data_IF_656523170404
#
_entry.id   IF_656523170404
#
_cell.length_a   1.000
_cell.length_b   1.000
_cell.length_c   1.000
_cell.angle_alpha   90.00
_cell.angle_beta   90.00
_cell.angle_gamma   90.00
#
_symmetry.space_group_name_H-M   'P 1'
#
loop_
_entity.id
_entity.type
_entity.pdbx_description
1 polymer ?
#
# COMPACT_ATOMS: atom_id res chain seq x y z
N UNK A 1 -33.15 8.38 45.00
CA UNK A 1 -32.09 9.33 45.22
C UNK A 1 -31.09 9.16 44.01
N UNK A 2 -31.65 10.53 43.09
CA UNK A 2 -31.30 9.92 41.78
C UNK A 2 -30.08 10.95 41.23
N UNK A 3 -29.21 10.21 41.26
CA UNK A 3 -27.97 11.07 40.75
C UNK A 3 -27.87 11.66 39.44
N UNK A 4 -27.72 12.90 39.54
CA UNK A 4 -27.68 13.72 38.08
C UNK A 4 -26.63 13.96 37.37
N UNK A 5 -25.68 13.26 36.96
CA UNK A 5 -24.36 12.87 36.00
C UNK A 5 -24.05 14.35 34.98
N UNK A 6 -24.04 15.56 35.71
CA UNK A 6 -23.67 16.63 35.03
C UNK A 6 -22.42 16.74 34.52
N UNK A 7 -21.77 15.76 33.55
CA UNK A 7 -20.23 15.86 33.10
C UNK A 7 -20.20 15.54 31.87
N UNK A 8 -21.30 15.58 30.96
CA UNK A 8 -21.63 15.85 29.53
C UNK A 8 -22.70 16.87 28.91
N UNK A 9 -22.31 18.42 29.84
CA UNK A 9 -22.49 19.67 28.89
C UNK A 9 -20.89 19.74 28.19
N UNK A 10 -20.97 19.40 26.93
CA UNK A 10 -19.97 19.89 26.16
C UNK A 10 -20.39 20.90 25.93
N UNK A 11 -19.63 22.29 26.62
CA UNK A 11 -19.01 23.87 25.99
C UNK A 11 -18.17 23.83 25.30
N UNK A 12 -19.51 24.15 23.63
CA UNK A 12 -18.70 24.07 22.30
C UNK A 12 -18.54 25.66 22.54
N UNK A 13 -17.29 25.99 23.17
CA UNK A 13 -16.36 27.19 22.79
C UNK A 13 -16.00 27.44 21.57
N UNK A 14 -16.98 28.64 20.74
CA UNK A 14 -16.67 28.94 19.16
C UNK A 14 -16.06 30.10 19.26
N UNK A 15 -14.59 30.00 19.39
CA UNK A 15 -13.28 31.00 18.91
C UNK A 15 -12.56 30.16 18.28
N UNK A 16 -12.76 29.81 17.23
CA UNK A 16 -11.66 29.52 16.21
C UNK A 16 -11.62 30.29 15.04
N UNK A 17 -11.15 31.54 15.06
CA UNK A 17 -10.81 32.61 14.35
C UNK A 17 -9.87 31.77 12.88
N UNK A 18 -10.58 31.44 11.77
CA UNK A 18 -9.81 31.41 10.23
C UNK A 18 -9.47 30.61 10.02
N UNK A 19 -9.89 29.39 9.39
CA UNK A 19 -9.51 29.31 7.92
C UNK A 19 -10.83 28.59 6.67
N UNK A 20 -11.07 29.61 5.91
CA UNK A 20 -12.12 29.43 5.23
C UNK A 20 -11.82 27.49 4.54
N UNK A 21 -12.18 26.51 4.57
CA UNK A 21 -12.01 25.60 3.72
C UNK A 21 -13.99 24.90 3.55
N UNK A 22 -14.25 24.80 2.45
CA UNK A 22 -15.23 24.04 2.15
C UNK A 22 -15.32 22.97 2.58
N UNK A 23 -15.68 22.93 3.57
CA UNK A 23 -15.88 22.54 4.06
C UNK A 23 -17.72 21.50 4.12
N UNK A 24 -18.15 20.35 3.32
CA UNK A 24 -19.22 19.89 3.94
C UNK A 24 -19.28 19.26 4.82
N UNK A 25 -20.05 20.07 6.12
CA UNK A 25 -20.01 19.91 7.72
C UNK A 25 -20.42 18.40 7.81
N UNK A 26 -19.17 18.31 8.37
CA UNK A 26 -18.74 16.69 9.15
C UNK A 26 -19.99 16.68 10.27
N UNK A 27 -21.05 15.53 10.25
CA UNK A 27 -21.55 15.34 10.85
C UNK A 27 -21.02 15.50 12.48
N UNK A 28 -21.49 16.06 13.88
CA UNK A 28 -21.08 16.26 14.66
C UNK A 28 -20.15 14.58 15.26
N UNK A 29 -20.70 13.22 15.04
CA UNK A 29 -20.01 12.12 15.38
C UNK A 29 -19.44 11.69 14.25
N UNK A 30 -18.81 12.38 13.59
CA UNK A 30 -17.41 12.51 12.61
C UNK A 30 -16.52 13.42 12.95
N UNK A 31 -16.56 14.18 13.64
CA UNK A 31 -15.79 15.16 14.42
C UNK A 31 -14.70 14.37 15.04
N UNK A 32 -13.41 14.60 15.64
CA UNK A 32 -12.90 13.87 16.73
C UNK A 32 -13.04 15.12 18.16
N UNK A 33 -13.93 14.20 18.83
CA UNK A 33 -13.61 14.87 20.07
C UNK A 33 -13.16 14.47 20.86
N UNK A 34 -12.69 13.04 20.90
CA UNK A 34 -12.38 12.54 21.78
C UNK A 34 -10.67 12.53 22.26
N UNK A 35 -9.97 12.70 23.33
CA UNK A 35 -8.67 13.02 23.27
C UNK A 35 -7.76 11.91 24.10
N UNK A 36 -6.88 11.32 23.79
CA UNK A 36 -6.30 10.23 24.47
C UNK A 36 -4.81 10.52 24.63
N UNK A 37 -4.18 10.78 25.81
CA UNK A 37 -2.85 11.58 26.12
C UNK A 37 -1.98 10.13 26.57
N UNK A 38 -0.58 9.66 26.21
CA UNK A 38 0.06 8.88 26.18
C UNK A 38 1.36 9.36 26.72
N UNK A 39 2.23 9.01 27.84
CA UNK A 39 3.57 9.41 28.14
C UNK A 39 4.65 8.47 27.42
N UNK A 40 5.85 8.76 26.86
CA UNK A 40 6.74 8.07 26.32
C UNK A 40 7.89 8.01 26.86
N UNK A 41 9.15 7.33 26.78
CA UNK A 41 10.21 7.35 27.14
C UNK A 41 10.98 7.67 26.18
N UNK A 42 12.37 8.21 26.35
CA UNK A 42 13.33 9.16 25.65
C UNK A 42 13.41 7.98 24.23
N UNK A 43 13.82 6.95 24.38
CA UNK A 43 13.97 5.74 23.50
C UNK A 43 13.05 5.59 22.22
N UNK A 44 11.20 5.77 22.75
CA UNK A 44 10.08 5.27 22.03
C UNK A 44 9.75 6.68 21.01
N UNK A 45 10.12 7.25 21.97
CA UNK A 45 9.97 9.08 21.65
C UNK A 45 10.88 8.82 20.45
N UNK A 46 12.15 8.51 19.93
CA UNK A 46 13.24 8.86 19.17
C UNK A 46 12.57 7.34 18.06
N UNK A 47 12.02 6.80 18.34
CA UNK A 47 11.50 5.10 17.20
C UNK A 47 10.19 6.06 16.38
N UNK A 48 9.82 7.02 17.46
CA UNK A 48 8.73 7.44 16.74
C UNK A 48 8.30 8.47 15.96
N UNK A 49 9.68 9.08 16.16
CA UNK A 49 10.05 10.34 15.18
C UNK A 49 11.01 9.69 14.12
N UNK A 50 11.54 8.76 13.92
CA UNK A 50 12.11 8.18 12.76
C UNK A 50 11.00 7.52 11.71
N UNK A 51 10.06 6.43 12.20
CA UNK A 51 9.11 6.17 11.83
C UNK A 51 7.98 6.75 11.19
N UNK A 52 7.52 8.31 12.15
CA UNK A 52 6.81 9.11 11.28
C UNK A 52 6.91 9.86 10.01
N UNK A 53 8.45 10.23 9.71
CA UNK A 53 8.42 10.41 8.72
C UNK A 53 8.16 12.59 8.76
N UNK A 54 7.33 12.51 7.31
CA UNK A 54 6.54 13.66 7.14
C UNK A 54 5.21 13.96 7.94
N UNK A 55 5.15 13.25 9.22
CA UNK A 55 3.16 13.65 9.21
C UNK A 55 3.43 13.72 10.28
N UNK A 56 2.57 14.82 11.25
CA UNK A 56 2.81 15.14 12.72
C UNK A 56 2.19 14.00 13.48
N UNK A 57 2.88 13.90 14.53
CA UNK A 57 2.78 13.34 15.90
C UNK A 57 1.67 12.23 15.97
N UNK A 58 0.95 13.17 16.53
CA UNK A 58 -0.83 13.15 16.82
C UNK A 58 -1.28 12.16 15.36
N UNK A 59 -0.76 13.01 14.11
CA UNK A 59 -1.89 12.30 13.05
C UNK A 59 -1.24 11.06 12.45
N UNK A 60 0.02 10.34 13.06
CA UNK A 60 0.89 8.93 12.58
C UNK A 60 0.59 8.85 13.34
N UNK A 61 0.22 8.50 15.10
CA UNK A 61 -0.31 7.78 15.96
C UNK A 61 -1.59 7.22 15.70
N UNK A 62 -2.58 8.47 14.90
CA UNK A 62 -3.83 8.21 14.31
C UNK A 62 -3.85 7.33 13.10
N UNK A 63 -2.98 7.51 12.21
CA UNK A 63 -2.84 6.87 11.16
C UNK A 63 -2.75 4.97 11.42
N UNK A 64 -1.13 5.18 12.09
CA UNK A 64 -0.65 3.98 12.75
C UNK A 64 -2.36 2.86 13.60
N UNK A 65 -2.69 3.32 14.47
CA UNK A 65 -4.02 2.53 14.98
C UNK A 65 -4.69 2.33 14.13
N UNK A 66 -5.23 3.21 13.28
CA UNK A 66 -6.33 2.57 11.98
C UNK A 66 -5.73 1.66 11.21
N UNK A 67 -4.03 1.41 11.50
CA UNK A 67 -4.08 0.31 10.07
C UNK A 67 -3.88 1.04 9.02
N UNK A 68 -4.15 2.90 8.68
CA UNK A 68 -4.21 3.27 7.68
C UNK A 68 -2.74 4.07 7.08
N UNK A 69 -1.75 3.63 7.82
CA UNK A 69 -0.50 4.10 7.16
C UNK A 69 0.08 2.77 5.87
N UNK A 70 0.52 3.71 4.56
CA UNK A 70 1.24 2.90 3.57
C UNK A 70 1.46 1.86 4.06
N UNK A 71 1.10 0.43 3.65
CA UNK A 71 1.71 -0.70 4.13
C UNK A 71 3.00 -0.60 3.54
N UNK A 72 4.16 -0.51 4.03
CA UNK A 72 5.39 -0.67 4.39
C UNK A 72 6.00 -1.84 3.50
N UNK A 73 5.65 -2.07 1.85
CA UNK A 73 6.53 -3.33 1.50
C UNK A 73 7.22 -4.02 2.05
N UNK A 74 7.67 -5.37 2.39
CA UNK A 74 8.69 -5.63 3.14
C UNK A 74 9.71 -5.58 2.54
N UNK A 75 11.28 -6.01 2.68
CA UNK A 75 12.21 -5.66 1.70
C UNK A 75 12.22 -6.75 0.91
N UNK A 76 11.70 -8.15 1.12
CA UNK A 76 11.37 -9.23 0.62
C UNK A 76 10.56 -9.49 -0.80
N UNK A 77 9.63 -8.34 -0.66
CA UNK A 77 8.62 -8.25 -1.53
C UNK A 77 9.50 -7.19 -2.52
N UNK A 78 9.92 -6.14 -2.44
CA UNK A 78 10.44 -5.20 -3.07
C UNK A 78 11.56 -6.03 -4.32
N UNK A 79 12.00 -6.93 -4.34
CA UNK A 79 13.27 -7.55 -5.07
C UNK A 79 12.07 -8.47 -6.06
N UNK A 80 10.88 -9.10 -5.46
CA UNK A 80 10.31 -10.30 -6.15
C UNK A 80 9.27 -9.53 -7.23
N UNK A 81 8.96 -8.23 -6.84
CA UNK A 81 8.37 -6.93 -7.55
C UNK A 81 8.99 -6.11 -8.47
N UNK A 82 10.40 -6.49 -8.61
CA UNK A 82 11.49 -5.56 -9.26
C UNK A 82 11.34 -6.98 -10.52
N UNK A 83 11.43 -8.37 -10.07
CA UNK A 83 11.72 -9.52 -11.17
C UNK A 83 10.14 -9.17 -11.94
N UNK A 84 9.37 -9.47 -11.35
CA UNK A 84 8.22 -9.81 -11.94
C UNK A 84 7.93 -8.28 -13.43
N UNK A 85 8.38 -7.01 -12.76
CA UNK A 85 8.24 -6.02 -13.54
C UNK A 85 9.04 -6.00 -14.88
N UNK A 86 10.37 -7.02 -14.49
CA UNK A 86 11.28 -7.28 -15.55
C UNK A 86 10.53 -7.83 -16.74
N UNK A 87 9.94 -8.97 -16.23
CA UNK A 87 9.50 -10.17 -17.06
C UNK A 87 8.16 -9.51 -17.84
N UNK A 88 7.33 -8.46 -17.12
CA UNK A 88 6.30 -7.68 -17.78
C UNK A 88 7.08 -6.94 -18.79
N UNK A 89 7.95 -6.30 -18.96
CA UNK A 89 8.35 -5.53 -19.76
C UNK A 89 9.22 -6.30 -21.00
N UNK A 90 9.27 -6.91 -20.37
CA UNK A 90 10.00 -8.53 -21.85
C UNK A 90 8.68 -8.81 -22.54
N UNK A 91 7.61 -8.84 -21.75
CA UNK A 91 6.40 -9.65 -22.79
C UNK A 91 5.73 -8.51 -23.46
N UNK A 92 5.66 -7.17 -22.65
CA UNK A 92 4.94 -6.10 -23.45
C UNK A 92 5.58 -5.63 -24.64
N UNK A 93 7.21 -5.96 -24.62
CA UNK A 93 7.87 -6.04 -26.06
C UNK A 93 7.26 -7.16 -26.84
N UNK A 94 7.17 -8.31 -26.61
CA UNK A 94 6.64 -9.56 -27.83
C UNK A 94 5.65 -9.42 -28.05
N UNK A 95 4.28 -8.84 -27.30
CA UNK A 95 3.46 -8.13 -27.65
C UNK A 95 3.76 -7.12 -28.76
N UNK A 96 4.15 -6.01 -28.45
CA UNK A 96 4.76 -4.83 -29.50
C UNK A 96 4.89 -6.08 -30.72
N UNK A 97 5.68 -6.43 -30.24
CA UNK A 97 6.76 -7.20 -31.82
C UNK A 97 5.49 -7.99 -32.42
N UNK A 98 4.92 -9.01 -32.08
CA UNK A 98 3.63 -9.63 -32.71
C UNK A 98 2.56 -8.77 -33.17
N UNK A 99 2.06 -7.45 -32.82
CA UNK A 99 1.31 -6.64 -33.40
C UNK A 99 1.45 -5.74 -34.17
N UNK A 100 3.52 -5.56 -34.40
CA UNK A 100 3.61 -4.61 -35.60
C UNK A 100 3.66 -5.89 -36.79
N UNK A 101 3.84 -7.42 -36.79
CA UNK A 101 3.85 -8.15 -37.46
C UNK A 101 2.62 -7.88 -38.48
N UNK A 102 3.15 -8.02 -39.95
CA UNK A 102 1.74 -7.70 -41.18
C UNK A 102 0.97 -8.63 -40.93
N UNK A 103 -0.79 -8.27 -40.73
CA UNK A 103 -1.72 -9.12 -40.80
C UNK A 103 -1.83 -10.18 -41.88
N UNK A 104 -1.64 -11.65 -41.24
CA UNK A 104 -1.66 -12.99 -42.20
C UNK A 104 -0.48 -13.59 -41.98
N UNK A 105 0.41 -12.64 -41.56
CA UNK A 105 1.44 -14.11 -41.09
C UNK A 105 1.33 -14.76 -39.97
N UNK A 106 2.11 -16.08 -40.76
CA UNK A 106 1.94 -17.15 -39.06
C UNK A 106 3.29 -16.34 -38.07
N UNK A 107 2.88 -17.17 -37.07
CA UNK A 107 4.32 -17.23 -36.13
C UNK A 107 5.26 -17.96 -36.72
N UNK A 108 6.77 -17.46 -36.76
CA UNK A 108 8.01 -18.16 -36.64
C UNK A 108 8.39 -19.03 -35.45
N UNK A 109 8.94 -20.16 -36.12
CA UNK A 109 9.51 -20.93 -34.71
C UNK A 109 10.44 -20.15 -33.52
N UNK A 110 10.65 -19.07 -33.69
CA UNK A 110 11.73 -18.21 -33.21
C UNK A 110 10.68 -17.54 -32.22
N UNK A 111 10.11 -16.78 -32.96
CA UNK A 111 8.48 -16.19 -31.69
C UNK A 111 8.02 -17.34 -30.57
N UNK A 112 7.16 -18.39 -31.56
CA UNK A 112 6.76 -19.14 -30.18
C UNK A 112 7.83 -19.93 -28.98
N UNK A 113 8.74 -19.81 -29.73
CA UNK A 113 10.22 -20.27 -28.83
C UNK A 113 10.54 -18.99 -27.87
N UNK A 114 10.31 -17.83 -28.26
CA UNK A 114 10.63 -16.57 -27.48
C UNK A 114 9.28 -16.54 -26.23
N UNK A 115 7.98 -16.86 -26.75
CA UNK A 115 7.06 -16.55 -25.60
C UNK A 115 6.73 -17.95 -24.75
N UNK A 116 7.54 -19.48 -25.20
CA UNK A 116 7.28 -19.93 -24.46
C UNK A 116 7.74 -19.72 -23.52
N UNK A 117 9.56 -19.40 -23.83
CA UNK A 117 10.71 -19.18 -22.43
C UNK A 117 10.34 -18.32 -21.30
N UNK A 118 9.48 -17.06 -21.82
CA UNK A 118 9.00 -15.65 -21.30
C UNK A 118 8.19 -16.11 -20.33
N UNK A 119 7.08 -17.26 -20.78
CA UNK A 119 5.74 -17.75 -20.30
C UNK A 119 6.83 -18.69 -18.97
N UNK A 120 7.41 -19.15 -19.28
CA UNK A 120 8.65 -19.97 -18.14
C UNK A 120 8.99 -19.43 -17.46
N UNK A 121 9.92 -18.19 -17.84
CA UNK A 121 10.09 -17.50 -16.54
C UNK A 121 9.40 -16.31 -15.38
N UNK A 122 8.04 -16.43 -16.45
CA UNK A 122 7.15 -16.18 -15.39
C UNK A 122 6.32 -16.88 -14.41
N UNK A 123 6.66 -18.33 -14.84
CA UNK A 123 6.20 -19.55 -13.79
C UNK A 123 6.87 -19.79 -12.73
N UNK A 124 8.28 -19.56 -13.20
CA UNK A 124 9.21 -19.85 -12.13
C UNK A 124 9.21 -18.82 -11.33
N UNK A 125 8.99 -17.73 -11.32
CA UNK A 125 8.97 -16.48 -10.51
C UNK A 125 7.72 -16.30 -10.05
N UNK A 126 6.17 -16.72 -10.45
CA UNK A 126 5.53 -16.75 -9.71
C UNK A 126 4.97 -17.40 -8.61
N UNK A 127 5.31 -19.07 -9.02
CA UNK A 127 5.53 -20.15 -8.31
C UNK A 127 6.78 -20.52 -7.75
N UNK A 128 7.60 -20.12 -7.57
CA UNK A 128 9.10 -20.89 -6.96
C UNK A 128 8.80 -22.10 -7.63
N UNK A 129 8.34 -22.84 -9.08
CA UNK A 129 8.43 -24.23 -9.41
C UNK A 129 10.07 -24.66 -9.75
N UNK A 130 10.69 -24.93 -8.81
CA UNK A 130 11.42 -26.05 -8.64
C UNK A 130 11.45 -26.55 -7.69
N UNK A 131 10.10 -26.68 -6.61
CA UNK A 131 9.52 -27.37 -5.63
C UNK A 131 8.77 -28.82 -6.09
N UNK A 132 8.38 -29.23 -7.72
CA UNK A 132 7.90 -30.20 -8.18
C UNK A 132 8.56 -30.47 -9.65
N UNK A 133 9.47 -30.85 -9.92
CA UNK A 133 10.27 -31.31 -10.86
C UNK A 133 10.98 -32.70 -10.20
N UNK A 134 10.01 -33.37 -9.63
CA UNK A 134 10.76 -34.78 -9.70
C UNK A 134 10.70 -35.36 -10.96
N UNK A 135 12.56 -35.53 -11.65
CA UNK A 135 12.38 -36.05 -12.75
C UNK A 135 11.65 -37.68 -12.66
N UNK A 136 10.72 -37.21 -13.83
CA UNK A 136 10.26 -38.51 -13.93
C UNK A 136 10.77 -38.95 -15.37
N UNK A 137 11.91 -39.83 -15.32
CA UNK A 137 12.09 -40.74 -16.22
C UNK A 137 13.61 -40.29 -17.62
#
# INVERSE_FOLDING_TARGET
MVENNTFNKIVVSMHSRNRSVNEAKLSHNQLRSHCVSVRLNDEELTLLNERRGRHRKGEWLRLSLLNKLPAVVPAINIEAWKILGEISQKLNKLVAHLDNKSQGSSLTQTELFAVKRQISELRINLVGADLWGERNE
#
